data_IF_403548399909
#
_entry.id   IF_403548399909
#
_cell.length_a   1.000
_cell.length_b   1.000
_cell.length_c   1.000
_cell.angle_alpha   90.00
_cell.angle_beta   90.00
_cell.angle_gamma   90.00
#
_symmetry.space_group_name_H-M   'P 1'
#
loop_
_entity.id
_entity.type
_entity.pdbx_description
1 polymer ?
#
# COMPACT_ATOMS: atom_id res chain seq x y z
N UNK A 1 60.41 -18.39 18.98
CA UNK A 1 59.27 -17.61 18.78
C UNK A 1 58.17 -18.49 18.17
N UNK A 2 57.04 -18.54 18.16
CA UNK A 2 55.99 -19.45 17.90
C UNK A 2 55.46 -19.33 16.28
N UNK A 3 56.22 -20.09 14.93
CA UNK A 3 55.54 -19.66 13.64
C UNK A 3 54.41 -20.08 13.66
N UNK A 4 53.34 -20.41 15.04
CA UNK A 4 51.79 -20.64 14.40
C UNK A 4 51.06 -19.12 14.45
N UNK A 5 51.94 -18.29 15.47
CA UNK A 5 51.32 -17.12 16.07
C UNK A 5 51.48 -16.12 15.09
N UNK A 6 52.82 -16.31 14.68
CA UNK A 6 52.91 -15.23 13.09
C UNK A 6 51.98 -15.52 11.70
N UNK A 7 51.50 -16.47 11.67
CA UNK A 7 50.70 -16.97 10.70
C UNK A 7 49.70 -16.71 11.29
N UNK A 8 48.94 -16.59 11.90
CA UNK A 8 47.75 -16.16 12.53
C UNK A 8 47.23 -14.77 12.04
N UNK A 9 48.19 -13.99 12.80
CA UNK A 9 48.76 -12.77 12.78
C UNK A 9 48.40 -12.54 11.13
N UNK A 10 49.33 -12.99 10.23
CA UNK A 10 49.41 -12.38 8.97
C UNK A 10 48.10 -12.85 8.42
N UNK A 11 47.43 -13.49 8.67
CA UNK A 11 46.17 -14.53 8.27
C UNK A 11 44.70 -13.18 8.84
N UNK A 12 44.87 -13.03 9.74
CA UNK A 12 43.87 -11.91 10.23
C UNK A 12 44.09 -10.25 10.02
N UNK A 13 45.55 -9.89 9.43
CA UNK A 13 45.56 -8.92 8.70
C UNK A 13 44.98 -8.64 7.27
N UNK A 14 45.38 -10.15 6.94
CA UNK A 14 44.71 -10.32 5.49
C UNK A 14 43.26 -10.01 5.14
N UNK A 15 42.81 -10.83 6.25
CA UNK A 15 41.28 -10.76 6.29
C UNK A 15 40.80 -9.27 6.66
N UNK A 16 40.99 -8.34 7.62
CA UNK A 16 40.75 -7.14 7.82
C UNK A 16 40.96 -6.44 7.12
N UNK A 17 42.28 -6.58 6.08
CA UNK A 17 42.44 -5.90 4.80
C UNK A 17 41.59 -5.68 3.81
N UNK A 18 41.10 -6.74 3.45
CA UNK A 18 40.22 -7.69 2.22
C UNK A 18 38.65 -6.87 2.54
N UNK A 19 38.49 -7.30 4.24
CA UNK A 19 37.27 -6.61 4.38
C UNK A 19 36.80 -4.92 4.10
N UNK A 20 38.51 -4.03 4.24
CA UNK A 20 38.37 -2.82 4.88
C UNK A 20 37.91 -2.37 2.76
N UNK A 21 39.35 -3.18 2.30
CA UNK A 21 38.81 -3.10 0.67
C UNK A 21 37.68 -2.80 0.03
N UNK A 22 36.96 -4.31 0.55
CA UNK A 22 35.56 -4.44 0.56
C UNK A 22 34.35 -3.23 0.76
N UNK A 23 34.56 -2.76 1.76
CA UNK A 23 33.61 -1.59 2.33
C UNK A 23 34.44 -0.47 1.31
N UNK A 24 35.33 -0.59 1.50
CA UNK A 24 35.73 0.98 0.35
C UNK A 24 34.95 0.52 -0.61
N UNK A 25 35.12 -0.36 -1.58
CA UNK A 25 34.89 -0.28 -2.96
C UNK A 25 33.00 -0.59 -2.69
N UNK A 26 32.49 -1.07 -1.79
CA UNK A 26 30.91 -0.84 -1.60
C UNK A 26 30.41 0.70 -1.30
N UNK A 27 31.33 1.28 -0.43
CA UNK A 27 31.03 2.79 -0.16
C UNK A 27 31.52 3.73 -1.49
N UNK A 28 32.36 3.10 -2.09
CA UNK A 28 33.06 4.04 -3.46
C UNK A 28 31.63 4.21 -4.42
N UNK A 29 31.41 2.53 -4.54
CA UNK A 29 30.16 2.62 -5.67
C UNK A 29 28.73 3.08 -5.42
N UNK A 30 28.44 3.05 -3.67
CA UNK A 30 27.22 3.78 -3.41
C UNK A 30 27.28 4.94 -3.22
N UNK A 31 28.55 5.88 -3.09
CA UNK A 31 28.44 7.03 -3.37
C UNK A 31 29.10 7.97 -4.64
N UNK A 32 29.46 6.86 -5.76
CA UNK A 32 29.27 7.45 -6.99
C UNK A 32 27.76 7.00 -7.98
N UNK A 33 26.97 6.00 -7.24
CA UNK A 33 26.12 5.83 -8.05
C UNK A 33 24.75 6.64 -7.25
N UNK A 34 24.86 7.03 -5.98
CA UNK A 34 23.76 7.90 -5.21
C UNK A 34 24.09 9.70 -5.81
N UNK A 35 23.16 10.02 -6.15
CA UNK A 35 23.30 11.73 -6.46
C UNK A 35 23.28 12.14 -5.42
N UNK A 36 24.42 13.51 -5.34
CA UNK A 36 24.73 14.20 -3.95
C UNK A 36 23.78 14.72 -3.19
N UNK A 37 22.99 14.71 -1.81
CA UNK A 37 21.86 15.14 -1.62
C UNK A 37 20.68 14.43 -2.51
N UNK A 38 19.82 14.13 -1.38
CA UNK A 38 18.23 13.91 -1.93
C UNK A 38 17.64 14.97 -3.10
N UNK A 39 17.40 14.51 -3.92
CA UNK A 39 16.86 15.35 -4.93
C UNK A 39 15.13 15.32 -5.33
N UNK A 40 14.62 14.58 -4.35
CA UNK A 40 13.72 14.79 -4.19
C UNK A 40 12.53 15.39 -3.97
N UNK A 41 11.51 15.74 -4.19
CA UNK A 41 10.84 17.39 -4.33
C UNK A 41 10.97 17.88 -2.26
N UNK A 42 9.99 17.11 -1.37
CA UNK A 42 10.38 17.19 -0.26
C UNK A 42 11.06 16.64 0.45
N UNK A 43 12.32 17.98 0.42
CA UNK A 43 13.57 17.39 1.64
C UNK A 43 13.31 18.01 2.81
N UNK A 44 12.59 19.02 3.35
CA UNK A 44 12.24 18.87 4.64
C UNK A 44 10.79 19.03 5.18
N UNK A 45 9.99 18.71 5.85
CA UNK A 45 8.58 18.46 6.02
C UNK A 45 8.35 19.55 6.64
N UNK A 46 8.93 20.76 8.01
CA UNK A 46 9.09 21.44 8.59
C UNK A 46 8.11 21.00 9.76
N UNK A 47 7.86 22.49 10.50
CA UNK A 47 6.72 21.47 11.08
C UNK A 47 5.80 23.09 11.80
N UNK A 48 4.53 22.44 11.25
CA UNK A 48 3.56 23.99 11.78
C UNK A 48 2.62 22.67 12.65
N UNK A 49 2.52 23.15 13.63
CA UNK A 49 1.55 22.01 14.98
C UNK A 49 0.25 22.62 14.42
N UNK A 50 -0.79 21.98 13.64
CA UNK A 50 -1.90 22.07 13.69
C UNK A 50 -2.89 21.20 14.57
N UNK A 51 -2.59 20.86 15.02
CA UNK A 51 -3.75 20.21 16.51
C UNK A 51 -3.24 19.55 17.54
N UNK A 52 -3.31 19.66 18.60
CA UNK A 52 -2.84 18.95 19.92
C UNK A 52 -4.10 18.01 20.43
N UNK A 53 -4.15 16.85 20.19
CA UNK A 53 -5.14 15.95 20.91
C UNK A 53 -5.12 15.19 21.79
N UNK A 54 -5.93 14.92 22.72
CA UNK A 54 -5.81 14.95 23.90
C UNK A 54 -5.27 12.92 23.53
N UNK A 55 -4.20 12.15 23.86
CA UNK A 55 -4.24 10.74 23.36
C UNK A 55 -5.34 10.01 23.90
N UNK A 56 -5.22 9.00 23.57
CA UNK A 56 -6.43 7.93 23.63
C UNK A 56 -5.83 6.71 24.75
N UNK A 57 -4.74 7.25 25.34
CA UNK A 57 -3.68 6.17 26.19
C UNK A 57 -3.72 7.74 27.21
N UNK A 58 -3.49 7.18 28.69
CA UNK A 58 -3.34 8.30 29.90
C UNK A 58 -2.01 8.54 30.37
N UNK A 59 -1.81 10.17 29.91
CA UNK A 59 -0.85 10.57 30.07
C UNK A 59 0.29 11.38 28.80
N UNK A 60 -0.58 10.97 27.53
CA UNK A 60 0.08 11.53 26.12
C UNK A 60 -1.00 13.12 25.55
N UNK A 61 -0.13 13.67 24.79
CA UNK A 61 -0.59 14.40 23.68
C UNK A 61 -0.06 13.80 22.65
N UNK A 62 -1.33 13.25 21.46
CA UNK A 62 -0.67 13.38 20.12
C UNK A 62 -0.70 14.65 19.88
N UNK A 63 0.86 14.93 19.25
CA UNK A 63 0.34 16.27 18.44
C UNK A 63 0.69 16.06 16.54
N UNK A 64 -0.28 16.47 15.95
CA UNK A 64 -0.46 16.31 14.49
C UNK A 64 0.46 17.70 14.03
N UNK A 65 1.16 17.50 12.81
CA UNK A 65 1.59 18.49 12.28
C UNK A 65 1.51 18.36 10.66
N UNK A 66 1.29 19.61 10.18
CA UNK A 66 0.87 19.84 8.92
C UNK A 66 2.33 19.81 7.88
N UNK A 67 2.88 18.73 7.21
CA UNK A 67 4.19 18.80 6.19
C UNK A 67 3.81 20.18 5.37
N UNK A 68 5.22 20.91 5.72
CA UNK A 68 5.03 22.12 4.05
C UNK A 68 5.34 21.88 2.87
N UNK A 69 5.77 20.58 2.84
CA UNK A 69 5.70 19.60 1.18
C UNK A 69 4.72 18.59 1.69
N UNK A 70 4.13 18.40 0.25
CA UNK A 70 3.35 16.83 0.31
C UNK A 70 4.36 16.03 -0.21
N UNK A 71 4.65 14.97 1.41
CA UNK A 71 5.82 13.66 1.15
C UNK A 71 5.47 12.63 -0.12
N UNK A 72 4.08 12.84 -0.60
CA UNK A 72 3.00 11.38 -0.86
C UNK A 72 3.14 12.37 -2.42
N UNK A 73 2.62 10.93 -3.34
CA UNK A 73 2.01 11.55 -4.78
C UNK A 73 2.06 10.22 -4.97
N UNK A 74 0.16 10.49 -5.70
CA UNK A 74 -1.07 9.67 -5.88
C UNK A 74 -0.79 9.45 -7.50
N UNK A 75 -0.70 8.38 -8.30
CA UNK A 75 -1.15 7.71 -9.52
C UNK A 75 -2.10 7.45 -9.72
N UNK A 76 -2.99 7.65 -10.56
CA UNK A 76 -3.99 7.23 -10.85
C UNK A 76 -3.81 7.14 -12.63
N UNK A 77 -4.52 5.72 -13.09
CA UNK A 77 -4.42 5.25 -14.40
C UNK A 77 -5.97 4.15 -14.80
N UNK A 78 -6.17 4.75 -15.98
CA UNK A 78 -7.27 3.56 -16.22
C UNK A 78 -6.87 2.88 -17.53
N UNK A 79 -7.63 1.33 -17.41
CA UNK A 79 -6.77 0.61 -18.73
C UNK A 79 -7.66 1.42 -20.37
N UNK A 80 -9.32 1.30 -19.96
CA UNK A 80 -9.85 1.78 -21.13
C UNK A 80 -10.59 2.76 -20.21
N UNK A 81 -10.42 4.04 -20.85
CA UNK A 81 -11.19 5.53 -20.53
C UNK A 81 -12.82 5.16 -20.62
N UNK A 82 -13.74 3.86 -20.34
CA UNK A 82 -14.73 3.57 -21.13
C UNK A 82 -15.44 2.75 -19.86
N UNK A 83 -16.92 2.94 -19.47
CA UNK A 83 -17.38 2.60 -18.65
C UNK A 83 -19.17 2.35 -19.49
N UNK A 84 -20.30 1.15 -19.00
CA UNK A 84 -21.18 1.28 -19.35
C UNK A 84 -22.46 1.33 -18.32
N UNK A 85 -23.48 2.22 -18.92
CA UNK A 85 -24.31 2.43 -17.80
C UNK A 85 -25.41 1.67 -17.12
N UNK A 86 -25.32 1.31 -15.70
CA UNK A 86 -26.09 0.75 -14.90
C UNK A 86 -25.13 -1.13 -15.10
N UNK A 87 -24.39 -0.79 -15.33
CA UNK A 87 -23.26 -2.35 -15.48
C UNK A 87 -22.50 -2.18 -14.64
N UNK A 88 -22.48 -2.89 -13.19
CA UNK A 88 -20.62 -3.25 -13.02
C UNK A 88 -19.96 -3.98 -13.35
N UNK A 89 -18.51 -4.02 -13.00
CA UNK A 89 -17.31 -4.25 -13.56
C UNK A 89 -17.09 -3.62 -14.41
N UNK A 90 -17.44 -2.64 -15.09
CA UNK A 90 -17.03 -1.87 -16.38
C UNK A 90 -15.78 -1.24 -16.44
N UNK A 91 -15.14 -0.10 -15.30
CA UNK A 91 -14.31 0.41 -15.29
C UNK A 91 -13.29 -0.30 -14.58
N UNK A 92 -11.67 0.06 -15.20
CA UNK A 92 -10.64 -0.73 -14.46
C UNK A 92 -9.84 0.29 -14.42
N UNK A 93 -9.13 0.19 -13.37
CA UNK A 93 -8.27 1.06 -13.08
C UNK A 93 -6.87 0.85 -11.86
N UNK A 94 -5.91 1.44 -11.99
CA UNK A 94 -4.27 1.03 -11.30
C UNK A 94 -4.09 2.16 -10.60
N UNK A 95 -3.96 2.36 -9.03
CA UNK A 95 -3.64 3.40 -8.22
C UNK A 95 -2.39 2.96 -7.91
N UNK A 96 -1.65 3.91 -7.85
CA UNK A 96 -0.36 4.04 -7.19
C UNK A 96 0.11 5.04 -5.97
N UNK A 97 0.91 4.91 -5.32
CA UNK A 97 1.17 6.07 -3.86
C UNK A 97 2.64 5.55 -3.74
N UNK A 98 3.17 6.55 -3.91
CA UNK A 98 4.75 7.09 -4.16
C UNK A 98 5.69 8.30 -3.40
N UNK A 99 6.26 7.47 -2.22
CA UNK A 99 7.30 8.57 -1.37
C UNK A 99 7.99 9.47 -2.28
N UNK A 100 7.50 11.08 -2.15
CA UNK A 100 8.32 11.83 -2.86
C UNK A 100 9.45 12.70 -2.06
N UNK A 101 9.71 12.13 -0.35
CA UNK A 101 10.23 12.81 0.85
C UNK A 101 11.54 12.19 0.79
N UNK A 102 12.40 12.48 0.86
CA UNK A 102 13.46 11.75 1.36
C UNK A 102 13.81 10.99 2.58
N UNK A 103 12.85 10.79 3.36
CA UNK A 103 12.35 10.45 4.82
C UNK A 103 11.40 9.05 4.29
N UNK A 104 11.43 8.53 4.86
CA UNK A 104 10.75 7.11 5.12
C UNK A 104 9.66 7.29 5.95
N UNK A 105 8.19 7.36 5.12
CA UNK A 105 6.74 7.31 6.00
C UNK A 105 6.01 6.37 5.77
N UNK A 106 5.77 5.90 6.84
CA UNK A 106 4.59 5.13 7.39
C UNK A 106 3.58 5.23 7.28
N UNK A 107 2.90 5.39 6.19
CA UNK A 107 1.66 5.42 5.57
C UNK A 107 0.73 4.26 5.61
N UNK A 108 -0.60 4.61 5.96
CA UNK A 108 -1.38 3.57 5.91
C UNK A 108 -2.11 3.10 4.55
N UNK A 109 -1.60 1.93 4.39
CA UNK A 109 -1.62 1.38 2.65
C UNK A 109 -2.03 0.16 2.99
N UNK A 110 -3.40 0.01 3.80
CA UNK A 110 -4.61 -1.06 3.29
C UNK A 110 -5.26 -1.39 2.42
N UNK A 111 -5.16 -0.33 1.87
CA UNK A 111 -6.19 -0.04 0.35
C UNK A 111 -5.19 -1.18 -0.79
N UNK A 112 -4.49 -0.89 -1.02
CA UNK A 112 -2.81 -1.67 -1.76
C UNK A 112 -2.61 -2.94 -1.97
N UNK A 113 -3.32 -3.78 -0.87
CA UNK A 113 -3.30 -5.31 -0.71
C UNK A 113 -4.94 -5.98 -0.53
N UNK A 114 -5.71 -4.61 -0.86
CA UNK A 114 -7.35 -5.36 -1.26
C UNK A 114 -8.17 -5.02 -0.40
N UNK A 115 -7.78 -4.10 0.25
CA UNK A 115 -9.25 -3.56 1.17
C UNK A 115 -10.26 -2.66 0.34
N UNK A 116 -11.30 -1.93 1.05
CA UNK A 116 -12.35 -1.05 0.72
C UNK A 116 -11.31 0.58 0.50
N UNK A 117 -12.10 1.01 -0.72
CA UNK A 117 -11.56 2.51 -0.82
C UNK A 117 -12.10 3.61 0.16
N UNK A 118 -13.06 3.09 1.16
CA UNK A 118 -13.74 3.72 1.97
C UNK A 118 -13.15 3.70 3.53
N UNK A 119 -12.38 2.84 4.09
CA UNK A 119 -12.42 2.02 5.18
C UNK A 119 -11.36 2.79 5.27
N UNK A 120 -9.83 3.49 4.99
CA UNK A 120 -8.73 3.78 5.42
C UNK A 120 -7.86 4.75 4.94
N UNK A 121 -8.19 5.88 4.39
CA UNK A 121 -7.55 7.47 4.08
C UNK A 121 -7.17 7.48 2.46
N UNK A 122 -7.32 6.40 1.52
CA UNK A 122 -7.74 6.07 0.50
C UNK A 122 -9.12 6.03 -0.02
N UNK A 123 -9.36 7.17 -1.11
CA UNK A 123 -10.48 7.21 -1.57
C UNK A 123 -10.83 7.73 -2.93
N UNK A 124 -11.50 7.70 -4.01
CA UNK A 124 -12.06 8.04 -4.78
C UNK A 124 -12.78 9.09 -4.96
N UNK A 125 -12.90 10.03 -5.98
CA UNK A 125 -13.80 11.41 -5.99
C UNK A 125 -14.45 11.01 -7.80
N UNK A 126 -15.93 10.69 -8.07
CA UNK A 126 -16.28 10.76 -8.98
C UNK A 126 -17.04 11.36 -9.40
N UNK A 127 -17.51 12.39 -10.22
CA UNK A 127 -18.16 13.75 -10.88
C UNK A 127 -18.64 12.85 -12.28
N UNK A 128 -20.13 12.92 -12.17
CA UNK A 128 -21.28 12.97 -13.29
C UNK A 128 -20.92 13.81 -14.66
N UNK A 129 -21.55 14.00 -15.46
CA UNK A 129 -21.59 14.88 -16.42
C UNK A 129 -21.84 16.06 -16.24
N UNK A 130 -22.89 16.46 -15.51
CA UNK A 130 -23.17 17.30 -14.55
C UNK A 130 -22.24 18.41 -13.42
N UNK A 131 -21.51 17.26 -13.46
CA UNK A 131 -20.27 17.92 -12.48
C UNK A 131 -20.48 17.71 -10.93
N UNK A 132 -21.30 16.92 -10.55
CA UNK A 132 -22.09 16.83 -9.42
C UNK A 132 -21.20 15.06 -8.75
N UNK A 133 -20.93 15.08 -7.72
CA UNK A 133 -20.11 13.78 -6.92
C UNK A 133 -21.08 12.58 -7.10
N UNK A 134 -20.53 11.31 -7.78
CA UNK A 134 -21.16 10.70 -7.45
C UNK A 134 -20.83 9.72 -6.25
N UNK A 135 -22.31 9.41 -5.58
CA UNK A 135 -22.13 8.44 -4.18
C UNK A 135 -21.65 7.02 -4.55
N UNK A 136 -20.50 6.53 -3.99
CA UNK A 136 -20.69 5.15 -4.05
C UNK A 136 -21.75 3.97 -3.89
N UNK A 137 -22.31 3.12 -4.58
CA UNK A 137 -23.06 2.34 -4.60
C UNK A 137 -22.60 1.53 -3.19
N UNK A 138 -23.42 0.56 -2.26
CA UNK A 138 -23.17 -0.18 -1.55
C UNK A 138 -22.86 -1.82 -2.59
N UNK A 139 -21.27 -1.92 -2.45
CA UNK A 139 -20.94 -2.98 -3.39
C UNK A 139 -21.91 -3.97 -3.53
N UNK A 140 -22.60 -4.06 -2.51
CA UNK A 140 -23.57 -5.15 -2.94
C UNK A 140 -25.19 -4.85 -1.67
N UNK A 141 -26.23 -4.80 -1.78
CA UNK A 141 -26.92 -5.07 -1.71
C UNK A 141 -27.63 -6.09 -0.53
N UNK A 142 -27.08 -7.04 -0.73
CA UNK A 142 -28.35 -8.25 -0.45
C UNK A 142 -27.51 -9.68 -0.16
N UNK A 143 -27.14 -10.45 0.93
CA UNK A 143 -26.41 -11.55 1.19
C UNK A 143 -27.46 -12.69 -0.13
N UNK A 144 -26.07 -12.95 -0.35
CA UNK A 144 -26.09 -14.21 -1.40
C UNK A 144 -25.87 -13.45 -2.99
N UNK A 145 -25.67 -12.43 -3.17
CA UNK A 145 -25.18 -11.44 -4.14
C UNK A 145 -23.66 -12.42 -4.35
N UNK A 146 -23.14 -12.05 -5.69
CA UNK A 146 -21.91 -12.60 -6.04
C UNK A 146 -20.83 -11.50 -6.97
N UNK A 147 -19.88 -11.49 -6.20
CA UNK A 147 -18.42 -10.77 -6.11
C UNK A 147 -17.92 -11.13 -7.46
N UNK A 148 -17.51 -10.94 -8.70
CA UNK A 148 -17.29 -11.82 -9.69
C UNK A 148 -15.53 -11.74 -9.66
N UNK A 149 -15.18 -10.58 -9.31
CA UNK A 149 -13.57 -10.32 -8.91
C UNK A 149 -12.92 -10.05 -7.38
N UNK A 150 -11.75 -10.46 -7.23
CA UNK A 150 -11.20 -10.40 -5.75
C UNK A 150 -10.06 -9.72 -6.76
N UNK A 151 -9.34 -9.49 -5.21
CA UNK A 151 -7.56 -8.84 -5.51
C UNK A 151 -7.22 -9.72 -5.12
N UNK A 152 -5.93 -10.03 -6.27
CA UNK A 152 -4.17 -10.72 -5.83
C UNK A 152 -4.00 -10.85 -5.23
N UNK A 153 -4.19 -10.86 -3.63
CA UNK A 153 -3.69 -10.66 -2.25
C UNK A 153 -1.78 -11.27 -2.37
N UNK A 154 -1.35 -12.63 -3.52
CA UNK A 154 0.26 -12.41 -4.14
C UNK A 154 0.34 -11.50 -4.60
N UNK A 155 0.30 -10.63 -5.08
CA UNK A 155 0.52 -9.56 -5.79
C UNK A 155 1.18 -8.62 -5.22
N UNK A 156 1.53 -8.30 -3.92
CA UNK A 156 1.34 -7.30 -3.01
C UNK A 156 2.24 -8.18 -1.69
N UNK A 157 2.77 -9.34 -1.75
CA UNK A 157 2.96 -10.15 -0.73
C UNK A 157 4.03 -9.26 0.19
N UNK A 158 4.69 -8.73 -0.18
CA UNK A 158 6.08 -7.80 0.31
C UNK A 158 5.24 -6.92 1.82
N UNK A 159 4.46 -5.93 1.18
CA UNK A 159 3.46 -4.87 1.35
C UNK A 159 2.86 -5.57 2.31
N UNK A 160 2.07 -6.80 2.28
CA UNK A 160 0.94 -7.71 2.96
C UNK A 160 1.88 -8.52 4.73
N UNK A 161 3.17 -8.35 4.10
CA UNK A 161 3.48 -8.97 4.97
C UNK A 161 4.34 -7.77 6.41
N UNK A 162 4.31 -6.59 6.06
CA UNK A 162 4.89 -5.40 6.36
C UNK A 162 3.88 -4.42 6.91
N UNK A 163 2.43 -4.83 6.71
CA UNK A 163 1.31 -4.22 7.16
C UNK A 163 1.31 -4.27 8.99
N UNK A 164 1.41 -3.45 9.47
CA UNK A 164 0.96 -3.22 11.05
C UNK A 164 -0.46 -3.92 11.30
N UNK A 165 -0.83 -4.10 12.50
CA UNK A 165 -2.18 -4.62 12.84
C UNK A 165 -3.38 -3.08 12.54
N UNK A 166 -2.53 -2.43 12.27
CA UNK A 166 -3.47 -1.37 12.02
C UNK A 166 -3.54 -0.24 10.07
N UNK A 167 -2.81 -1.22 9.45
CA UNK A 167 -2.85 -1.21 7.49
C UNK A 167 -1.64 -0.48 7.70
N UNK A 168 -0.54 -0.16 8.39
CA UNK A 168 0.61 0.67 8.13
C UNK A 168 1.61 0.21 7.52
N UNK A 169 2.36 0.63 6.57
CA UNK A 169 3.79 0.10 6.19
C UNK A 169 4.78 1.42 5.68
N UNK A 170 6.20 0.93 6.09
CA UNK A 170 6.71 2.04 5.85
C UNK A 170 7.03 1.71 4.28
N UNK A 171 7.13 3.35 3.57
CA UNK A 171 7.50 3.58 2.05
C UNK A 171 8.66 4.36 1.92
N UNK A 172 9.80 3.84 1.68
CA UNK A 172 11.19 4.14 1.63
C UNK A 172 11.32 5.16 1.14
N UNK A 173 12.00 5.75 0.82
CA UNK A 173 12.17 7.35 -0.06
C UNK A 173 12.13 6.78 -1.86
N UNK A 174 11.41 7.62 -2.55
CA UNK A 174 11.58 7.01 -3.71
C UNK A 174 10.55 5.63 -4.58
N UNK A 175 10.19 4.75 -3.16
CA UNK A 175 9.41 3.36 -3.42
C UNK A 175 7.91 4.15 -3.68
N UNK A 176 7.32 3.27 -4.47
CA UNK A 176 6.32 3.02 -5.39
C UNK A 176 5.42 2.18 -4.98
N UNK A 177 4.30 2.12 -4.61
CA UNK A 177 3.49 1.32 -4.71
C UNK A 177 2.44 1.23 -5.07
N UNK A 178 1.73 -0.04 -6.03
CA UNK A 178 0.33 -0.21 -6.61
C UNK A 178 -0.22 -0.85 -6.07
N UNK A 179 -1.61 -0.75 -6.45
CA UNK A 179 -2.85 -1.27 -6.07
C UNK A 179 -2.57 -2.64 -6.44
N UNK A 180 -3.32 -3.78 -5.58
CA UNK A 180 -3.22 -5.63 -6.04
C UNK A 180 -4.24 -5.24 -7.17
N UNK A 181 -3.61 -5.87 -8.29
CA UNK A 181 -4.70 -6.45 -9.71
C UNK A 181 -6.22 -7.22 -9.21
N UNK A 182 -7.29 -7.22 -10.19
CA UNK A 182 -7.73 -8.12 -9.96
C UNK A 182 -7.71 -9.00 -9.98
N UNK A 183 -8.42 -10.59 -10.03
CA UNK A 183 -8.21 -11.56 -10.55
C UNK A 183 -9.84 -12.26 -10.48
N UNK A 184 -10.04 -13.15 -11.71
CA UNK A 184 -11.33 -13.64 -11.54
C UNK A 184 -11.53 -14.93 -10.67
N UNK A 185 -12.19 -14.62 -9.50
CA UNK A 185 -12.36 -15.31 -8.36
C UNK A 185 -14.04 -15.48 -7.79
N UNK A 186 -15.02 -15.80 -8.59
CA UNK A 186 -16.33 -15.79 -8.25
C UNK A 186 -16.46 -15.97 -6.87
N UNK A 187 -17.12 -15.26 -5.90
CA UNK A 187 -17.43 -15.77 -4.80
C UNK A 187 -18.73 -15.35 -4.38
N UNK A 188 -19.90 -16.30 -3.92
CA UNK A 188 -20.93 -15.46 -2.97
C UNK A 188 -21.15 -14.88 -1.64
N UNK A 189 -21.30 -14.21 -2.12
CA UNK A 189 -21.62 -13.34 -0.32
C UNK A 189 -22.27 -13.92 0.96
N UNK A 190 -21.61 -14.77 1.65
CA UNK A 190 -22.11 -15.64 3.26
C UNK A 190 -22.87 -14.61 3.81
N UNK A 191 -23.84 -15.17 4.93
CA UNK A 191 -24.63 -14.80 5.86
C UNK A 191 -23.95 -14.83 7.07
N UNK A 192 -23.33 -14.18 7.11
CA UNK A 192 -22.48 -13.95 8.50
C UNK A 192 -21.02 -13.90 9.11
N UNK A 193 -20.45 -13.89 7.38
CA UNK A 193 -18.82 -14.17 7.40
C UNK A 193 -18.22 -15.17 7.90
N UNK A 194 -18.61 -16.50 8.71
CA UNK A 194 -17.57 -17.29 9.02
C UNK A 194 -16.73 -17.94 8.08
N UNK A 195 -15.99 -18.28 8.15
CA UNK A 195 -15.33 -19.05 6.87
C UNK A 195 -15.18 -20.74 7.36
N UNK A 196 -15.11 -21.10 6.13
CA UNK A 196 -15.13 -22.70 6.45
C UNK A 196 -14.07 -23.37 7.45
N UNK A 197 -13.19 -22.71 7.51
CA UNK A 197 -11.96 -23.10 8.65
C UNK A 197 -13.06 -22.75 9.94
N UNK A 198 -13.60 -21.80 10.02
CA UNK A 198 -14.26 -21.51 11.23
C UNK A 198 -15.97 -23.00 11.72
N UNK A 199 -16.43 -22.68 10.19
CA UNK A 199 -17.44 -24.30 10.51
C UNK A 199 -16.92 -25.30 10.57
N UNK A 200 -16.05 -25.74 9.97
CA UNK A 200 -14.85 -27.12 10.59
C UNK A 200 -14.68 -27.01 11.98
N UNK A 201 -13.80 -26.11 12.52
CA UNK A 201 -13.52 -26.40 13.39
C UNK A 201 -14.71 -26.44 14.54
N UNK A 202 -15.84 -25.68 14.25
CA UNK A 202 -17.07 -25.72 15.40
C UNK A 202 -17.62 -27.01 15.45
N UNK A 203 -17.59 -27.84 14.28
CA UNK A 203 -17.96 -28.98 13.64
C UNK A 203 -17.30 -29.89 13.76
N UNK A 204 -16.12 -30.50 14.46
CA UNK A 204 -15.42 -31.53 14.09
C UNK A 204 -15.53 -32.90 13.08
N UNK A 205 -16.82 -33.32 13.19
CA UNK A 205 -17.02 -34.65 13.17
C UNK A 205 -17.11 -34.96 11.88
N UNK A 206 -16.56 -36.09 11.37
CA UNK A 206 -16.73 -36.32 10.23
C UNK A 206 -17.57 -35.99 8.97
N UNK A 207 -18.84 -36.74 9.67
CA UNK A 207 -20.14 -36.64 8.97
C UNK A 207 -20.46 -35.09 8.12
N UNK A 208 -20.64 -33.89 9.70
CA UNK A 208 -21.00 -32.46 9.40
C UNK A 208 -19.46 -31.85 8.37
N UNK A 209 -18.47 -32.18 8.59
CA UNK A 209 -17.29 -31.70 7.93
C UNK A 209 -17.29 -32.54 6.02
N UNK A 210 -18.56 -33.10 5.83
CA UNK A 210 -18.71 -33.99 4.93
C UNK A 210 -19.96 -33.49 4.08
N UNK A 211 -20.62 -32.55 5.08
CA UNK A 211 -21.96 -32.18 4.68
C UNK A 211 -21.70 -30.52 4.56
N UNK A 212 -20.69 -29.85 5.23
CA UNK A 212 -20.27 -28.75 4.82
C UNK A 212 -19.29 -28.38 3.67
N UNK A 213 -18.56 -29.53 3.39
CA UNK A 213 -17.84 -29.81 1.74
C UNK A 213 -18.68 -29.76 0.89
N UNK A 214 -19.51 -30.44 0.90
CA UNK A 214 -20.61 -31.17 -0.25
C UNK A 214 -21.69 -29.65 -0.53
N UNK A 215 -22.10 -28.65 0.70
CA UNK A 215 -22.63 -27.92 0.15
C UNK A 215 -21.46 -26.73 -0.27
N UNK A 216 -20.40 -26.78 0.49
CA UNK A 216 -20.02 -25.67 -0.65
C UNK A 216 -19.69 -25.54 -1.92
N UNK A 217 -19.36 -27.28 -1.87
CA UNK A 217 -19.22 -27.72 -3.70
C UNK A 217 -20.37 -27.48 -4.49
N UNK A 218 -21.12 -27.27 -4.34
CA UNK A 218 -22.86 -27.43 -4.80
C UNK A 218 -23.09 -25.54 -4.48
N UNK A 219 -22.53 -24.89 -4.22
CA UNK A 219 -22.41 -23.38 -3.67
C UNK A 219 -21.47 -22.95 -4.81
N UNK A 220 -20.49 -23.03 -4.97
CA UNK A 220 -19.42 -23.16 -5.98
C UNK A 220 -19.76 -23.17 -7.69
N UNK A 221 -20.06 -24.17 -7.71
CA UNK A 221 -20.85 -24.82 -9.07
C UNK A 221 -22.21 -24.17 -9.02
N UNK A 222 -23.03 -23.59 -8.42
CA UNK A 222 -24.03 -22.48 -8.79
C UNK A 222 -23.48 -21.27 -8.98
N UNK A 223 -22.69 -20.53 -8.51
CA UNK A 223 -21.77 -19.32 -8.47
C UNK A 223 -21.14 -19.44 -9.62
N UNK A 224 -20.44 -20.32 -10.28
CA UNK A 224 -19.91 -20.46 -11.60
C UNK A 224 -21.07 -20.84 -12.96
N UNK A 225 -22.09 -21.28 -12.62
CA UNK A 225 -23.01 -21.38 -13.67
C UNK A 225 -23.62 -19.74 -13.79
N UNK A 226 -23.87 -19.49 -12.57
CA UNK A 226 -24.57 -18.01 -12.67
C UNK A 226 -23.73 -17.01 -12.86
N UNK A 227 -22.22 -16.99 -12.91
CA UNK A 227 -21.44 -16.07 -13.64
C UNK A 227 -20.78 -16.80 -15.17
N UNK A 228 -21.32 -17.95 -15.38
CA UNK A 228 -20.51 -17.99 -16.48
C UNK A 228 -21.91 -17.32 -17.86
N UNK A 229 -23.50 -17.12 -17.06
CA UNK A 229 -24.26 -15.88 -17.56
C UNK A 229 -24.07 -14.58 -17.71
N UNK A 230 -22.87 -13.98 -17.19
CA UNK A 230 -23.14 -12.70 -16.84
C UNK A 230 -22.35 -12.19 -18.32
N UNK A 231 -22.01 -12.67 -19.19
CA UNK A 231 -20.65 -12.43 -19.94
C UNK A 231 -19.16 -11.21 -19.69
N UNK A 232 -18.43 -12.14 -18.52
CA UNK A 232 -18.00 -10.76 -17.56
C UNK A 232 -16.75 -10.52 -18.47
N UNK A 233 -15.94 -9.90 -18.57
CA UNK A 233 -14.57 -9.35 -19.26
C UNK A 233 -13.61 -10.19 -18.43
N UNK A 234 -12.11 -10.87 -18.77
CA UNK A 234 -11.28 -10.56 -18.40
C UNK A 234 -10.64 -9.57 -17.61
N UNK A 235 -10.26 -9.90 -16.39
CA UNK A 235 -9.14 -8.37 -15.79
C UNK A 235 -8.34 -8.37 -16.82
N UNK A 236 -8.45 -7.06 -16.87
CA UNK A 236 -6.73 -6.17 -17.25
C UNK A 236 -5.83 -6.95 -16.53
N UNK A 237 -4.39 -7.23 -17.05
CA UNK A 237 -3.12 -7.51 -16.32
C UNK A 237 -2.48 -5.82 -15.35
N UNK A 238 -2.94 -5.97 -14.01
CA UNK A 238 -1.86 -5.24 -13.60
C UNK A 238 -3.23 -4.35 -12.47
N UNK A 239 -4.32 -4.79 -13.15
CA UNK A 239 -5.62 -3.04 -13.09
C UNK A 239 -6.55 -3.98 -12.06
N UNK A 240 -7.20 -3.13 -11.07
CA UNK A 240 -8.17 -3.34 -10.59
C UNK A 240 -9.77 -2.90 -10.82
N UNK A 241 -10.43 -3.61 -10.65
CA UNK A 241 -12.00 -3.27 -10.95
C UNK A 241 -12.57 -2.12 -10.25
N UNK A 242 -13.31 -1.18 -10.54
CA UNK A 242 -13.70 -0.13 -9.86
C UNK A 242 -15.63 -0.63 -9.26
N UNK A 243 -15.49 -1.41 -8.36
CA UNK A 243 -16.20 -2.23 -8.60
C UNK A 243 -17.71 -1.45 -7.31
N UNK A 244 -17.32 -0.25 -6.74
CA UNK A 244 -18.48 0.67 -5.75
C UNK A 244 -19.44 1.79 -6.63
N UNK A 245 -18.71 1.71 -7.77
CA UNK A 245 -19.54 2.99 -8.37
C UNK A 245 -20.21 2.22 -9.74
N UNK A 246 -21.60 2.54 -9.44
CA UNK A 246 -22.50 2.21 -10.71
C UNK A 246 -23.12 3.89 -11.44
N UNK A 247 -22.45 3.73 -13.15
CA UNK A 247 -22.97 4.83 -13.52
C UNK A 247 -24.49 4.75 -14.53
N UNK A 248 -25.17 5.95 -13.81
CA UNK A 248 -26.88 5.97 -13.98
C UNK A 248 -27.17 6.63 -15.11
N UNK A 249 -25.90 7.20 -15.84
CA UNK A 249 -26.37 7.89 -17.14
C UNK A 249 -25.19 8.01 -18.25
N UNK A 250 -25.42 8.11 -19.89
CA UNK A 250 -24.08 8.13 -20.25
C UNK A 250 -23.55 9.52 -20.34
N UNK A 251 -22.51 9.50 -21.38
CA UNK A 251 -21.39 11.04 -21.08
C UNK A 251 -20.17 10.92 -20.39
N UNK A 252 -19.23 11.72 -20.17
CA UNK A 252 -18.08 11.91 -19.88
C UNK A 252 -18.31 12.31 -18.50
N UNK A 253 -17.16 11.44 -17.69
CA UNK A 253 -17.31 11.62 -16.46
C UNK A 253 -15.89 11.34 -15.74
N UNK A 254 -15.82 12.25 -14.65
CA UNK A 254 -14.09 12.27 -14.29
C UNK A 254 -14.20 11.56 -12.84
N UNK A 255 -12.59 11.04 -12.26
CA UNK A 255 -12.10 10.62 -11.77
C UNK A 255 -10.86 11.17 -10.65
N UNK A 256 -10.39 10.99 -9.73
CA UNK A 256 -9.43 11.26 -8.86
C UNK A 256 -9.42 10.62 -8.06
N UNK A 257 -8.27 9.87 -7.60
CA UNK A 257 -7.74 9.27 -6.56
C UNK A 257 -7.28 10.47 -5.79
N UNK A 258 -7.79 10.29 -4.23
CA UNK A 258 -7.79 10.84 -3.17
C UNK A 258 -7.04 10.04 -1.89
N UNK A 259 -5.86 10.19 -1.14
CA UNK A 259 -5.69 9.88 -0.14
C UNK A 259 -5.12 11.20 0.95
N UNK A 260 -6.24 10.95 2.17
CA UNK A 260 -6.44 12.01 3.08
C UNK A 260 -6.23 10.93 4.53
N UNK A 261 -5.11 10.87 5.22
CA UNK A 261 -4.86 10.17 6.06
C UNK A 261 -3.56 10.70 7.28
N UNK A 262 -3.14 10.03 8.25
CA UNK A 262 -1.91 10.68 9.30
C UNK A 262 -1.21 9.45 8.62
N UNK A 263 0.64 9.86 8.64
CA UNK A 263 1.58 8.92 8.75
C UNK A 263 2.61 9.81 9.62
N UNK A 264 3.51 8.23 10.11
CA UNK A 264 4.58 9.09 10.69
C UNK A 264 5.55 8.94 9.88
N UNK A 265 6.46 10.18 10.24
CA UNK A 265 7.68 10.25 9.38
C UNK A 265 8.59 10.31 10.40
N UNK A 266 9.68 9.41 10.37
CA UNK A 266 10.68 9.31 11.33
C UNK A 266 11.67 10.15 10.46
N UNK A 267 12.30 11.34 10.84
CA UNK A 267 13.37 12.12 10.54
C UNK A 267 14.78 11.82 10.75
N UNK A 268 15.49 11.83 8.99
CA UNK A 268 16.84 11.20 9.49
C UNK A 268 17.33 12.29 11.12
N UNK A 269 17.98 11.74 11.62
CA UNK A 269 18.62 12.35 13.10
C UNK A 269 19.43 13.80 12.19
N UNK A 270 19.28 15.02 13.22
CA UNK A 270 20.06 15.74 12.26
C UNK A 270 21.15 16.09 12.78
N UNK A 271 21.66 15.40 14.00
CA UNK A 271 23.13 14.82 14.05
C UNK A 271 23.84 14.10 12.97
N UNK A 272 23.28 13.20 12.64
CA UNK A 272 24.10 13.11 10.97
C UNK A 272 24.49 13.91 9.72
N UNK A 273 23.07 14.77 9.73
CA UNK A 273 23.90 15.97 8.90
C UNK A 273 24.93 16.74 9.11
N UNK A 274 25.10 16.54 10.26
CA UNK A 274 26.53 17.68 10.62
C UNK A 274 27.92 16.46 10.41
N UNK A 275 27.95 14.99 10.20
CA UNK A 275 28.57 14.32 9.81
C UNK A 275 29.42 14.84 8.15
N UNK A 276 30.58 14.74 8.13
CA UNK A 276 31.36 14.69 7.09
C UNK A 276 31.32 13.23 6.26
N UNK A 277 31.05 13.90 4.35
CA UNK A 277 31.32 12.47 3.93
C UNK A 277 32.73 11.65 4.19
N UNK A 278 32.67 10.39 3.81
CA UNK A 278 31.76 9.46 3.24
C UNK A 278 30.91 8.89 4.71
N UNK A 279 31.44 9.09 5.73
CA UNK A 279 30.71 8.51 6.98
C UNK A 279 29.29 9.03 7.24
N UNK A 280 28.85 10.42 6.83
CA UNK A 280 27.21 10.58 7.02
C UNK A 280 26.96 9.16 5.91
N UNK A 281 27.19 9.19 4.75
CA UNK A 281 26.47 8.25 3.95
C UNK A 281 26.69 6.27 4.66
N UNK A 282 27.79 6.26 5.11
CA UNK A 282 27.76 4.97 5.39
C UNK A 282 26.86 4.78 7.07
N UNK A 283 26.66 5.73 8.10
CA UNK A 283 26.29 5.21 8.80
C UNK A 283 24.20 5.68 8.67
N UNK A 284 24.23 6.77 7.49
CA UNK A 284 23.07 6.66 6.64
C UNK A 284 22.60 5.27 5.94
N UNK A 285 23.41 4.82 5.43
CA UNK A 285 23.24 3.34 4.89
C UNK A 285 22.67 2.20 6.01
N UNK A 286 23.73 2.29 7.04
CA UNK A 286 23.63 1.45 8.00
C UNK A 286 22.12 1.95 8.55
N UNK A 287 21.86 2.96 8.71
CA UNK A 287 20.65 3.37 9.23
C UNK A 287 19.14 2.65 8.37
N UNK A 288 19.80 3.42 7.49
CA UNK A 288 18.44 2.36 6.15
C UNK A 288 18.33 1.18 5.98
N UNK A 289 19.11 0.58 5.93
CA UNK A 289 19.39 -0.94 5.98
C UNK A 289 18.85 -1.35 7.05
N UNK A 290 19.39 -1.14 8.19
CA UNK A 290 19.17 -2.61 9.52
C UNK A 290 17.30 -1.79 10.14
N UNK A 291 16.62 -0.72 9.51
CA UNK A 291 15.50 -0.51 9.85
C UNK A 291 15.09 -0.19 11.06
N UNK A 292 16.27 -0.09 11.87
CA UNK A 292 16.28 -0.31 13.69
C UNK A 292 16.94 1.11 14.56
N UNK A 293 16.52 2.14 13.77
CA UNK A 293 16.09 2.75 14.64
C UNK A 293 14.64 2.67 15.03
N UNK A 294 14.65 1.74 16.73
CA UNK A 294 13.07 2.15 17.05
C UNK A 294 13.22 3.57 17.52
N UNK A 295 12.26 4.45 16.99
CA UNK A 295 11.97 5.71 17.57
C UNK A 295 12.82 6.19 18.16
N UNK A 296 14.08 6.79 17.48
CA UNK A 296 14.46 7.89 17.56
C UNK A 296 13.40 9.17 18.10
N UNK A 297 13.51 9.75 19.41
CA UNK A 297 11.95 10.83 19.74
C UNK A 297 11.92 11.74 19.20
N UNK A 298 11.45 12.20 18.02
CA UNK A 298 11.13 13.10 17.18
C UNK A 298 10.39 12.35 15.63
N UNK A 299 10.32 11.05 16.29
CA UNK A 299 8.83 10.66 14.95
C UNK A 299 7.93 11.47 15.18
N UNK A 300 7.44 11.95 14.47
CA UNK A 300 6.04 12.77 14.28
C UNK A 300 4.73 12.46 13.60
N UNK A 301 3.59 12.41 13.78
CA UNK A 301 2.36 12.29 13.54
C UNK A 301 2.01 13.58 12.29
N UNK A 302 2.28 13.27 11.07
CA UNK A 302 1.70 14.28 10.24
C UNK A 302 0.36 14.04 9.26
N UNK A 303 -0.52 15.08 9.11
CA UNK A 303 -1.59 14.94 8.50
C UNK A 303 -0.96 15.31 6.80
N UNK A 304 -1.38 13.81 5.96
CA UNK A 304 -1.14 14.39 4.65
C UNK A 304 -2.37 13.70 3.50
N UNK A 305 -2.34 14.98 3.16
CA UNK A 305 -2.87 15.03 2.11
C UNK A 305 -2.47 15.02 0.25
N UNK A 306 -3.05 14.23 -0.64
CA UNK A 306 -2.22 13.84 -1.48
C UNK A 306 -3.57 13.96 -2.87
N UNK A 307 -3.49 14.16 -4.10
CA UNK A 307 -4.48 13.78 -5.10
C UNK A 307 -4.07 13.43 -6.25
N UNK A 308 -4.27 12.72 -6.95
CA UNK A 308 -3.81 12.27 -8.35
C UNK A 308 -4.35 13.25 -9.59
N UNK A 309 -3.66 13.48 -10.63
CA UNK A 309 -4.91 13.90 -11.52
C UNK A 309 -6.07 13.61 -11.68
N UNK A 310 -7.02 14.39 -12.19
CA UNK A 310 -8.31 13.99 -12.61
C UNK A 310 -8.40 13.50 -14.31
N UNK A 311 -9.07 12.69 -14.36
CA UNK A 311 -8.74 11.63 -15.28
C UNK A 311 -10.10 11.50 -16.20
N UNK A 312 -10.36 11.96 -17.30
CA UNK A 312 -12.01 11.65 -18.17
C UNK A 312 -11.85 10.48 -18.66
N UNK A 313 -13.46 9.71 -18.34
CA UNK A 313 -14.01 8.37 -18.95
C UNK A 313 -15.14 8.91 -19.52
N UNK A 314 -15.49 8.01 -20.74
CA UNK A 314 -17.11 8.03 -21.24
C UNK A 314 -17.10 7.14 -20.72
N UNK A 315 -18.89 7.05 -20.39
CA UNK A 315 -20.03 6.13 -19.83
C UNK A 315 -20.95 5.84 -21.03
N UNK A 316 -20.90 4.73 -21.93
CA UNK A 316 -21.85 4.33 -22.98
C UNK A 316 -23.14 3.90 -22.61
N UNK A 317 -23.87 3.92 -23.24
CA UNK A 317 -25.64 2.89 -22.96
C UNK A 317 -24.95 1.51 -23.07
#
# INVERSE_FOLDING_TARGET
>A
MNHRWLKLRTGLFWLVSVLAVFLLIQVGIYIHDRPPACVLPCRDLGSELELTVPAVRPGGRTEFYRPRCGPIELTLELDKPEARVNQRYTLWYRAGIKNICCQSVAAKLLFFVGNSPFENGFSFRVWDPAGRLVVPATPYPTVGSIIAYREDRQANQKLAKGLDRWGYSDLASGEMILSNPSIFAPTEIERGGESLEDLLRRFPDPSSQAFHKKAIRERDERTRRVVAGMNLPAPPRGYRVLMEYLFNKPGTYRIQAVYDEQALIAPKPTWLESWPEPSRSIVGISLDIFDRFPFSGDARWYGIHAESAILDFEVKE
#
